data_IF_277454924379
#
_entry.id   IF_277454924379
#
_cell.length_a   1.000
_cell.length_b   1.000
_cell.length_c   1.000
_cell.angle_alpha   90.00
_cell.angle_beta   90.00
_cell.angle_gamma   90.00
#
_symmetry.space_group_name_H-M   'P 1'
#
loop_
_entity.id
_entity.type
_entity.pdbx_description
1 polymer ?
#
# COMPACT_ATOMS: atom_id res chain seq x y z
N UNK A 1 -16.09 -9.74 -3.03
CA UNK A 1 -15.55 -9.04 -1.70
C UNK A 1 -15.20 -7.61 -2.14
N UNK A 2 -16.25 -6.33 -1.27
CA UNK A 2 -15.80 -5.36 -1.77
C UNK A 2 -14.83 -4.99 -0.50
N UNK A 3 -13.73 -4.63 -1.78
CA UNK A 3 -11.90 -3.63 -1.35
C UNK A 3 -12.78 -2.88 0.18
N UNK A 4 -11.70 -2.81 1.15
CA UNK A 4 -12.14 -2.20 2.74
C UNK A 4 -11.22 -0.46 2.15
N UNK A 5 -10.79 -0.49 0.96
CA UNK A 5 -10.28 0.86 0.38
C UNK A 5 -10.20 1.07 -0.89
N UNK A 6 -9.91 2.45 -0.97
CA UNK A 6 -9.89 2.71 -2.68
C UNK A 6 -8.48 3.20 -2.96
N UNK A 7 -8.10 2.70 -4.10
CA UNK A 7 -6.99 2.88 -4.63
C UNK A 7 -6.95 4.66 -5.13
N UNK A 8 -6.17 5.87 -4.97
CA UNK A 8 -6.20 7.18 -5.14
C UNK A 8 -5.41 7.13 -6.45
N UNK A 9 -3.93 6.91 -5.85
CA UNK A 9 -2.66 6.97 -6.78
C UNK A 9 -1.68 5.78 -6.79
N UNK A 10 -1.37 5.45 -7.47
CA UNK A 10 0.22 4.66 -7.40
C UNK A 10 1.78 5.43 -8.12
N UNK A 11 2.47 5.61 -7.28
CA UNK A 11 3.71 6.40 -8.16
C UNK A 11 4.86 5.13 -7.95
N UNK A 12 5.59 4.96 -9.31
CA UNK A 12 6.71 4.49 -9.17
C UNK A 12 7.80 5.06 -8.76
N UNK A 13 8.52 4.93 -7.49
CA UNK A 13 9.65 4.68 -6.98
C UNK A 13 10.68 4.17 -7.25
N UNK A 14 12.05 4.77 -7.06
CA UNK A 14 13.38 3.60 -7.27
C UNK A 14 13.83 4.69 -6.14
N UNK A 15 14.12 3.36 -4.99
CA UNK A 15 15.03 3.61 -3.55
C UNK A 15 16.41 2.61 -4.10
N UNK A 16 17.30 2.83 -3.13
CA UNK A 16 18.69 1.88 -3.06
C UNK A 16 18.54 1.21 -1.65
N UNK A 17 18.44 -0.15 -1.73
CA UNK A 17 18.28 -1.12 -0.95
C UNK A 17 19.93 -1.26 -0.19
N UNK A 18 19.44 -1.69 1.17
CA UNK A 18 20.62 -2.38 1.29
C UNK A 18 21.76 -2.78 1.09
N UNK A 19 21.74 -3.43 0.01
CA UNK A 19 22.48 -3.68 -0.75
C UNK A 19 23.67 -2.83 -1.61
N UNK A 20 22.94 -1.54 -1.70
CA UNK A 20 23.33 -0.68 -2.77
C UNK A 20 22.54 -0.98 -3.77
N UNK A 21 21.58 -1.66 -4.01
CA UNK A 21 21.04 -1.71 -5.51
C UNK A 21 20.03 -1.31 -5.50
N UNK A 22 19.60 -0.31 -6.49
CA UNK A 22 18.32 0.46 -6.89
C UNK A 22 17.07 -0.86 -7.08
N UNK A 23 16.44 -0.65 -6.25
CA UNK A 23 15.26 -1.26 -6.32
C UNK A 23 13.58 -0.04 -6.64
N UNK A 24 13.11 -0.87 -7.22
CA UNK A 24 11.95 -0.05 -7.45
C UNK A 24 10.65 -0.57 -6.42
N UNK A 25 10.08 0.22 -6.07
CA UNK A 25 8.56 0.53 -4.83
C UNK A 25 7.79 0.95 -5.76
N UNK A 26 6.53 0.74 -5.85
CA UNK A 26 5.29 1.16 -6.45
C UNK A 26 4.42 1.58 -5.12
N UNK A 27 4.31 2.85 -4.69
CA UNK A 27 3.75 3.72 -3.53
C UNK A 27 2.28 3.82 -3.76
N UNK A 28 1.35 2.99 -2.99
CA UNK A 28 -0.09 3.22 -3.37
C UNK A 28 -0.37 4.03 -2.14
N UNK A 29 -1.34 5.19 -2.85
CA UNK A 29 -2.47 6.01 -2.23
C UNK A 29 -3.87 5.46 -2.16
N UNK A 30 -3.78 4.90 -0.88
CA UNK A 30 -5.30 4.92 -0.62
C UNK A 30 -5.73 5.15 0.03
N UNK A 31 -6.96 4.80 0.12
CA UNK A 31 -8.34 6.09 1.12
C UNK A 31 -9.46 4.87 1.46
N UNK A 32 -9.55 4.61 2.94
CA UNK A 32 -9.90 3.27 3.68
C UNK A 32 -11.87 3.81 3.62
N UNK A 33 -12.47 2.87 4.19
CA UNK A 33 -13.56 3.33 4.27
C UNK A 33 -13.52 4.23 5.59
N UNK A 34 -12.99 4.28 6.90
CA UNK A 34 -12.91 4.92 7.47
C UNK A 34 -12.49 6.46 6.95
N UNK A 35 -12.40 7.03 5.81
CA UNK A 35 -11.84 7.97 4.97
C UNK A 35 -10.50 8.45 4.85
N UNK A 36 -9.99 7.53 5.62
CA UNK A 36 -8.27 8.02 6.21
C UNK A 36 -7.53 7.59 5.06
N UNK A 37 -6.68 8.24 4.72
CA UNK A 37 -5.79 8.63 2.98
C UNK A 37 -4.15 7.91 3.88
N UNK A 38 -3.52 6.61 3.69
CA UNK A 38 -2.22 6.27 3.68
C UNK A 38 -2.17 5.85 2.45
N UNK A 39 -0.96 5.97 2.50
CA UNK A 39 0.36 5.14 1.80
C UNK A 39 1.21 4.37 1.82
N UNK A 40 1.39 3.18 0.97
CA UNK A 40 1.37 2.00 1.23
C UNK A 40 2.55 1.56 0.44
N UNK A 41 4.13 1.26 0.30
CA UNK A 41 5.27 1.32 0.09
C UNK A 41 4.84 -0.23 -0.26
N UNK A 42 5.40 -0.91 -1.63
CA UNK A 42 4.84 -2.19 -2.33
C UNK A 42 6.16 -2.16 -2.87
N UNK A 43 7.47 -3.51 -2.52
CA UNK A 43 8.36 -4.29 -3.63
C UNK A 43 8.10 -4.70 -5.18
N UNK A 44 8.82 -4.24 -5.92
CA UNK A 44 8.51 -4.60 -7.25
C UNK A 44 7.89 -6.22 -7.22
N UNK A 45 8.80 -7.04 -6.64
CA UNK A 45 8.67 -8.18 -6.07
C UNK A 45 6.97 -9.16 -6.07
N UNK A 46 6.10 -7.90 -5.03
CA UNK A 46 5.11 -7.93 -4.08
C UNK A 46 3.93 -7.22 -5.86
N UNK A 47 4.39 -6.16 -6.49
CA UNK A 47 3.55 -5.60 -6.82
C UNK A 47 2.98 -6.59 -8.21
N UNK A 48 2.04 -7.26 -7.71
CA UNK A 48 0.77 -8.22 -8.40
C UNK A 48 -0.34 -8.46 -7.77
N UNK A 49 -1.14 -8.05 -8.43
CA UNK A 49 -2.60 -8.27 -7.96
C UNK A 49 -2.78 -8.93 -6.62
N UNK A 50 -2.50 -10.29 -7.12
CA UNK A 50 -2.51 -11.41 -5.68
C UNK A 50 -2.35 -10.74 -4.58
N UNK A 51 -0.81 -10.72 -4.25
CA UNK A 51 0.33 -10.11 -3.39
C UNK A 51 -0.14 -8.85 -2.59
N UNK A 52 -0.65 -7.77 -3.74
CA UNK A 52 -1.08 -6.53 -3.51
C UNK A 52 -2.31 -6.58 -2.96
N UNK A 53 -2.93 -6.74 -3.25
CA UNK A 53 -4.28 -6.49 -2.85
C UNK A 53 -4.58 -7.38 -0.97
N UNK A 54 -3.78 -8.02 -0.56
CA UNK A 54 -4.05 -8.40 0.94
C UNK A 54 -2.97 -7.48 1.75
N UNK A 55 -2.15 -7.02 1.01
CA UNK A 55 -1.33 -6.16 1.39
C UNK A 55 -2.17 -4.65 1.48
N UNK A 56 -2.74 -3.86 0.97
CA UNK A 56 -3.26 -3.30 0.79
C UNK A 56 -4.14 -3.26 1.63
N UNK A 57 -5.43 -3.96 1.75
CA UNK A 57 -6.34 -4.39 2.99
C UNK A 57 -6.33 -4.48 4.23
N UNK A 58 -5.08 -5.05 4.48
CA UNK A 58 -4.63 -5.08 5.93
C UNK A 58 -3.90 -3.84 6.37
N UNK A 59 -3.44 -3.09 5.60
CA UNK A 59 -3.23 -2.00 5.69
C UNK A 59 -3.99 -0.51 6.35
N UNK A 60 -5.03 -0.83 5.30
CA UNK A 60 -6.83 0.15 5.16
C UNK A 60 -7.87 -0.04 6.58
N UNK A 61 -7.89 -1.60 7.00
CA UNK A 61 -8.10 -2.43 8.07
C UNK A 61 -7.44 -1.83 9.68
N UNK A 62 -5.90 -1.88 9.07
CA UNK A 62 -5.39 -1.17 10.66
C UNK A 62 -5.14 0.00 10.80
N UNK A 63 -5.39 0.61 9.40
CA UNK A 63 -5.47 2.29 9.48
C UNK A 63 -6.45 2.63 10.57
N UNK A 64 -7.74 2.23 10.05
CA UNK A 64 -9.29 2.09 10.47
C UNK A 64 -9.26 1.79 12.17
N UNK A 65 -8.78 0.91 12.19
CA UNK A 65 -8.57 0.51 13.54
C UNK A 65 -7.90 1.10 14.55
N UNK A 66 -6.86 1.98 13.58
CA UNK A 66 -6.27 2.69 14.42
C UNK A 66 -6.73 3.84 15.63
N UNK A 67 -7.14 4.60 13.64
CA UNK A 67 -8.43 5.79 14.10
C UNK A 67 -9.71 6.18 15.30
N UNK A 68 -9.96 4.35 15.02
CA UNK A 68 -11.26 4.61 15.79
C UNK A 68 -10.95 4.02 17.77
N UNK A 69 -10.02 4.06 18.23
CA UNK A 69 -9.41 4.19 19.40
C UNK A 69 -9.29 5.65 19.70
#
# INVERSE_FOLDING_TARGET
MAANYKVLKIDELTRVGDAGTLIKVYRHSIKTKGKTILTVDISQEDFTAEKAAPILEKAAVDADKILAL
#
